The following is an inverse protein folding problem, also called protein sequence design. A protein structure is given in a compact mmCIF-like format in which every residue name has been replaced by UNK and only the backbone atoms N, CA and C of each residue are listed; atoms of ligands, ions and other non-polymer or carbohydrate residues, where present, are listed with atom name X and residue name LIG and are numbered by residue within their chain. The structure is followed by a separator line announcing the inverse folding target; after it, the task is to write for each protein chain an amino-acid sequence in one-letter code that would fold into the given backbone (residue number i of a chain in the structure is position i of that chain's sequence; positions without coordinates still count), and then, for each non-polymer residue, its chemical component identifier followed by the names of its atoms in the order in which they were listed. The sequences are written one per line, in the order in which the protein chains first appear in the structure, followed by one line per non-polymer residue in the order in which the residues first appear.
data_IF_218077382013
#
_entry.id   IF_218077382013
#
_cell.length_a   1.000
_cell.length_b   1.000
_cell.length_c   1.000
_cell.angle_alpha   90.00
_cell.angle_beta   90.00
_cell.angle_gamma   90.00
#
_symmetry.space_group_name_H-M   'P 1'
#
loop_
_entity.id
_entity.type
_entity.pdbx_description
1 polymer ?
#
# COMPACT_ATOMS: atom_id res chain seq x y z
N UNK A 1 -3.91 -11.26 -17.72
CA UNK A 1 -2.68 -10.55 -18.04
C UNK A 1 -2.08 -10.92 -16.95
N UNK A 2 -1.32 -11.53 -16.85
CA UNK A 2 -0.15 -12.28 -15.56
C UNK A 2 0.70 -10.55 -15.43
N UNK A 3 0.76 -9.96 -14.30
CA UNK A 3 1.44 -9.10 -13.77
C UNK A 3 2.68 -10.30 -13.00
N UNK A 4 4.04 -10.04 -13.71
CA UNK A 4 5.35 -10.75 -12.98
C UNK A 4 5.40 -9.53 -11.84
N UNK A 5 5.34 -10.88 -10.52
CA UNK A 5 6.29 -10.09 -9.69
C UNK A 5 7.36 -10.09 -9.56
N UNK A 6 8.12 -9.14 -10.19
CA UNK A 6 9.26 -8.71 -10.41
C UNK A 6 10.17 -7.61 -11.35
N UNK A 7 8.69 -6.50 -11.99
CA UNK A 7 8.84 -5.40 -12.41
C UNK A 7 7.79 -4.75 -11.90
N UNK A 8 8.09 -3.80 -10.34
CA UNK A 8 7.32 -2.42 -10.44
C UNK A 8 7.17 -1.42 -11.53
N UNK A 9 6.27 -0.95 -11.86
CA UNK A 9 5.32 0.24 -12.48
C UNK A 9 6.55 1.49 -12.25
N UNK A 10 7.39 1.50 -11.34
CA UNK A 10 8.36 2.66 -10.82
C UNK A 10 10.13 1.69 -10.40
N UNK A 11 9.75 0.49 -11.02
CA UNK A 11 11.29 -0.25 -10.60
C UNK A 11 12.05 0.11 -11.94
N UNK A 12 13.14 0.81 -11.47
CA UNK A 12 13.64 1.43 -12.84
C UNK A 12 13.19 3.02 -12.68
N UNK A 13 12.36 3.55 -12.67
CA UNK A 13 12.19 5.29 -12.56
C UNK A 13 12.28 5.43 -11.28
N UNK A 14 13.27 5.85 -10.64
CA UNK A 14 13.64 6.71 -9.91
C UNK A 14 13.10 8.28 -10.13
N UNK A 15 12.12 8.75 -9.77
CA UNK A 15 11.65 10.06 -9.57
C UNK A 15 12.45 10.22 -8.07
N UNK A 16 13.63 10.50 -7.77
CA UNK A 16 14.23 10.60 -6.63
C UNK A 16 12.95 12.22 -5.98
N UNK A 17 12.16 12.64 -6.83
CA UNK A 17 11.29 13.87 -6.97
C UNK A 17 10.42 13.57 -7.51
N UNK A 18 9.04 13.03 -7.26
CA UNK A 18 8.27 13.33 -7.94
C UNK A 18 7.66 14.52 -7.99
N UNK A 19 7.68 15.49 -8.73
CA UNK A 19 7.12 16.75 -8.88
C UNK A 19 6.09 16.60 -8.19
N UNK A 20 5.47 17.79 -6.88
CA UNK A 20 4.22 17.97 -6.07
C UNK A 20 3.35 17.79 -7.05
N UNK A 21 3.17 18.84 -8.49
CA UNK A 21 1.88 18.31 -9.16
C UNK A 21 1.38 16.93 -9.72
N UNK A 22 2.29 16.03 -9.58
CA UNK A 22 2.03 14.79 -10.12
C UNK A 22 1.84 13.72 -8.83
N UNK A 23 2.15 14.18 -7.70
CA UNK A 23 1.80 13.33 -6.24
C UNK A 23 1.12 12.87 -5.97
N UNK A 24 -0.39 13.35 -6.03
CA UNK A 24 -1.67 13.16 -5.55
C UNK A 24 -1.80 12.11 -6.62
N UNK A 25 -1.27 11.97 -8.43
CA UNK A 25 -1.85 11.00 -9.22
C UNK A 25 -0.92 9.92 -8.93
N UNK A 26 0.22 9.80 -8.30
CA UNK A 26 0.70 8.58 -8.17
C UNK A 26 0.91 8.00 -6.88
N UNK A 27 -0.19 8.69 -5.74
CA UNK A 27 -0.57 8.17 -4.60
C UNK A 27 -1.34 7.67 -4.45
N UNK A 28 -2.50 8.29 -5.57
CA UNK A 28 -3.66 7.60 -5.94
C UNK A 28 -3.51 5.69 -6.99
N UNK A 29 -2.58 5.61 -7.85
CA UNK A 29 -1.99 5.12 -8.48
C UNK A 29 -1.57 3.56 -7.65
N UNK A 30 -0.91 4.28 -6.85
CA UNK A 30 -0.39 3.35 -5.80
C UNK A 30 -1.02 2.47 -5.08
N UNK A 31 -2.42 3.37 -4.24
CA UNK A 31 -3.17 3.01 -3.50
C UNK A 31 -4.21 1.63 -4.46
N UNK A 32 -4.46 2.43 -5.55
CA UNK A 32 -4.92 1.28 -6.41
C UNK A 32 -4.26 -0.32 -6.27
N UNK A 33 -3.25 0.25 -6.97
CA UNK A 33 -2.17 -1.44 -7.50
C UNK A 33 -2.25 -1.56 -6.17
N UNK A 34 -2.02 -1.59 -4.84
CA UNK A 34 -1.72 -1.94 -3.68
C UNK A 34 -2.96 -3.01 -3.27
N UNK A 35 -4.31 -2.37 -4.03
CA UNK A 35 -5.36 -3.13 -3.50
C UNK A 35 -5.18 -4.00 -4.65
N UNK A 36 -4.99 -4.30 -5.59
CA UNK A 36 -5.24 -5.06 -6.93
C UNK A 36 -3.95 -6.57 -6.39
N UNK A 37 -2.64 -6.08 -6.11
CA UNK A 37 -1.84 -6.39 -5.18
C UNK A 37 -2.45 -7.73 -4.00
N UNK A 38 -2.94 -7.02 -3.25
CA UNK A 38 -4.10 -8.05 -2.33
C UNK A 38 -5.06 -8.89 -2.61
N UNK A 39 -5.92 -8.45 -3.77
CA UNK A 39 -6.70 -9.66 -4.18
C UNK A 39 -5.80 -10.86 -5.28
N UNK A 40 -4.57 -10.41 -6.02
CA UNK A 40 -4.34 -11.38 -6.57
C UNK A 40 -3.12 -12.21 -5.92
N UNK A 41 -2.77 -11.92 -4.67
CA UNK A 41 -1.50 -12.10 -3.56
C UNK A 41 -1.75 -12.79 -2.73
N UNK A 42 -3.13 -12.55 -2.13
CA UNK A 42 -3.85 -12.77 -0.42
C UNK A 42 -3.17 -11.60 0.39
N UNK A 43 -4.31 -11.75 1.70
CA UNK A 43 -3.47 -10.39 2.75
C UNK A 43 -3.11 -11.61 3.61
N UNK A 44 -2.39 -10.72 4.46
CA UNK A 44 -1.39 -11.29 5.32
C UNK A 44 -1.33 -10.62 6.66
N UNK A 45 -1.45 -11.06 7.89
CA UNK A 45 -1.98 -10.38 9.29
C UNK A 45 -0.41 -10.34 9.54
N UNK A 46 0.65 -9.74 10.37
CA UNK A 46 1.82 -9.91 10.74
C UNK A 46 2.80 -8.97 10.03
N UNK A 47 3.78 -9.07 9.87
CA UNK A 47 5.00 -8.38 8.96
C UNK A 47 4.58 -8.56 8.04
N UNK A 48 5.45 -7.26 7.09
CA UNK A 48 5.32 -7.08 6.02
C UNK A 48 4.92 -7.89 4.56
N UNK A 49 4.99 -9.37 4.85
CA UNK A 49 4.96 -10.32 3.80
C UNK A 49 4.93 -11.55 4.79
N UNK A 50 3.77 -12.76 4.33
CA UNK A 50 3.75 -14.41 4.65
C UNK A 50 5.38 -14.90 4.34
N UNK A 51 6.10 -15.71 4.99
CA UNK A 51 7.07 -16.76 4.52
C UNK A 51 7.15 -17.11 3.22
N UNK A 52 6.15 -17.15 2.61
CA UNK A 52 6.37 -18.13 0.84
C UNK A 52 6.37 -16.74 0.24
N UNK A 53 6.31 -15.52 0.74
CA UNK A 53 6.53 -14.25 0.18
C UNK A 53 5.49 -13.85 -1.31
N UNK A 54 4.14 -14.36 -0.86
CA UNK A 54 3.06 -13.99 -1.53
C UNK A 54 2.47 -13.08 -1.19
N UNK A 55 1.37 -13.25 0.00
CA UNK A 55 0.62 -12.60 0.61
C UNK A 55 1.39 -11.77 1.33
N UNK A 56 0.59 -10.19 1.82
CA UNK A 56 1.16 -8.96 2.44
C UNK A 56 -0.08 -8.25 3.20
N UNK A 57 0.77 -7.51 3.27
CA UNK A 57 -0.60 -6.44 4.83
C UNK A 57 -0.22 -5.21 3.86
N UNK A 58 -1.62 -4.61 3.98
CA UNK A 58 -1.49 -2.76 3.57
C UNK A 58 -0.73 -2.77 3.45
N UNK A 59 1.05 -2.02 4.78
CA UNK A 59 2.00 -1.31 4.13
C UNK A 59 3.08 -2.15 3.27
N UNK A 60 3.18 -3.43 3.27
CA UNK A 60 3.79 -4.62 2.68
C UNK A 60 3.45 -4.24 1.11
N UNK A 61 1.84 -4.50 0.52
CA UNK A 61 1.45 -4.19 -0.84
C UNK A 61 1.86 -3.01 -1.56
N UNK A 62 1.62 -1.84 -0.62
CA UNK A 62 2.21 -0.02 -0.84
C UNK A 62 3.56 -0.03 -1.41
N UNK A 63 4.56 -1.03 -0.44
CA UNK A 63 6.04 -0.88 -0.44
C UNK A 63 6.40 -2.11 -2.00
N UNK A 64 5.33 -2.73 -1.59
CA UNK A 64 6.06 -3.71 -3.06
C UNK A 64 5.27 -2.96 -4.27
N UNK A 65 4.67 -2.51 -4.91
CA UNK A 65 4.18 -1.69 -5.93
C UNK A 65 5.38 -0.56 -5.91
N UNK A 66 5.77 0.38 -5.19
CA UNK A 66 6.45 1.15 -5.21
C UNK A 66 7.93 1.07 -5.54
N UNK A 67 8.49 -0.57 -4.80
CA UNK A 67 9.96 -0.56 -4.83
C UNK A 67 10.38 -1.65 -5.11
N UNK A 68 9.43 -2.44 -5.21
CA UNK A 68 9.37 -4.08 -5.78
C UNK A 68 9.77 -4.90 -4.65
N UNK A 69 10.18 -4.59 -2.98
CA UNK A 69 10.11 -4.55 -2.19
C UNK A 69 9.53 -4.40 -1.07
N UNK A 70 8.69 -5.35 -0.05
CA UNK A 70 7.90 -4.99 0.62
C UNK A 70 8.47 -4.58 2.00
N UNK A 71 9.88 -4.60 2.45
CA UNK A 71 10.16 -4.01 3.86
C UNK A 71 10.92 -2.86 3.14
N UNK A 72 10.91 -2.10 2.03
CA UNK A 72 12.21 -1.03 1.88
C UNK A 72 11.00 0.20 1.94
N UNK A 73 11.32 0.84 2.44
CA UNK A 73 10.82 2.18 2.50
C UNK A 73 11.12 3.45 1.26
N UNK A 74 9.99 4.20 1.14
CA UNK A 74 10.39 5.31 0.10
C UNK A 74 9.09 5.87 0.21
N UNK A 75 9.44 7.45 -0.01
CA UNK A 75 8.82 8.49 0.04
C UNK A 75 7.43 7.98 -0.53
N UNK A 76 7.21 8.03 -1.62
CA UNK A 76 6.13 7.84 -2.49
C UNK A 76 5.17 6.89 -1.38
N UNK A 77 5.29 5.40 -0.46
CA UNK A 77 4.68 4.53 0.00
C UNK A 77 4.54 5.42 1.30
N UNK A 78 5.58 6.32 2.09
CA UNK A 78 4.71 6.61 2.89
C UNK A 78 3.86 7.57 2.57
N UNK A 79 3.85 8.52 1.82
CA UNK A 79 2.87 9.68 1.56
C UNK A 79 1.34 8.60 1.40
N UNK A 80 1.60 7.28 0.49
CA UNK A 80 0.12 6.64 0.57
C UNK A 80 -0.01 5.84 1.57
N UNK A 81 0.98 5.44 3.27
CA UNK A 81 0.23 4.79 3.41
C UNK A 81 -0.15 6.14 4.92
N UNK A 82 0.47 7.32 4.77
CA UNK A 82 -0.47 8.44 5.26
C UNK A 82 -1.84 8.72 4.74
N UNK A 83 -1.87 8.39 3.45
CA UNK A 83 -3.62 8.76 3.08
C UNK A 83 -4.41 7.67 3.21
N UNK A 84 -4.04 6.43 3.64
CA UNK A 84 -4.63 5.59 3.70
C UNK A 84 -4.91 5.42 5.24
N UNK A 85 -3.81 5.84 6.21
CA UNK A 85 -3.94 6.43 7.83
C UNK A 85 -5.22 6.37 7.92
N UNK A 86 -5.27 8.25 7.04
CA UNK A 86 -6.57 8.97 7.39
C UNK A 86 -8.02 8.56 7.09
N UNK A 87 -7.83 7.42 6.40
CA UNK A 87 -9.43 6.76 6.27
C UNK A 87 -9.59 5.79 7.28
N UNK A 88 -8.82 5.78 8.41
CA UNK A 88 -8.81 4.67 9.91
C UNK A 88 -9.08 5.38 10.83
N UNK A 89 -9.65 4.45 11.99
CA UNK A 89 -9.30 5.18 13.13
C UNK A 89 -7.90 5.63 13.53
N UNK A 90 -8.52 6.95 14.46
CA UNK A 90 -6.68 7.38 15.29
C UNK A 90 -6.21 6.93 16.09
N UNK A 91 -5.82 5.39 16.25
CA UNK A 91 -5.42 4.34 17.21
C UNK A 91 -3.48 4.91 17.54
N UNK A 92 -3.59 5.61 16.38
CA UNK A 92 -1.82 5.80 16.51
C UNK A 92 -1.13 6.57 15.91
N UNK A 93 -0.30 7.87 16.35
CA UNK A 93 -0.13 9.01 16.02
C UNK A 93 1.09 8.57 15.06
N UNK A 94 1.68 7.50 14.30
CA UNK A 94 2.55 7.19 13.34
C UNK A 94 1.79 6.32 12.12
N UNK A 95 1.79 7.11 10.91
CA UNK A 95 0.46 6.11 10.47
C UNK A 95 1.08 4.98 9.47
N UNK A 96 2.28 4.37 9.47
CA UNK A 96 2.80 3.23 9.32
C UNK A 96 2.07 2.00 10.53
N UNK A 97 2.76 2.37 11.97
CA UNK A 97 2.02 1.94 13.03
C UNK A 97 0.39 1.59 13.01
N UNK A 98 -0.01 2.95 12.76
CA UNK A 98 -1.62 3.37 13.01
C UNK A 98 -2.71 1.34 11.41
N UNK A 99 -1.88 1.78 10.22
CA UNK A 99 -2.15 0.79 9.18
C UNK A 99 -2.01 -0.46 9.85
N UNK A 100 -0.32 -0.92 10.40
CA UNK A 100 -0.17 -2.12 10.61
C UNK A 100 -1.34 -2.78 11.79
N UNK A 101 -1.64 -1.66 12.74
CA UNK A 101 -2.64 -2.01 13.79
C UNK A 101 -4.18 -2.46 13.11
N UNK A 102 -3.95 -1.48 12.09
CA UNK A 102 -5.72 -1.40 11.94
C UNK A 102 -5.73 -2.90 10.98
N UNK A 103 -4.40 -3.49 9.97
CA UNK A 103 -4.70 -5.03 9.20
C UNK A 103 -4.96 -5.73 10.30
N UNK A 104 -4.33 -6.02 11.29
CA UNK A 104 -3.90 -7.03 11.96
C UNK A 104 -5.03 -7.23 12.98
N UNK A 105 -6.05 -6.54 13.18
CA UNK A 105 -7.15 -6.58 13.66
C UNK A 105 -8.04 -8.03 13.25
N UNK A 106 -8.18 -8.64 14.16
CA UNK A 106 -8.67 -10.44 14.42
C UNK A 106 -10.07 -10.20 13.07
N UNK A 107 -10.77 -9.06 12.73
CA UNK A 107 -12.12 -8.67 12.11
C UNK A 107 -12.04 -7.95 10.93
N UNK A 108 -9.93 -7.61 10.47
CA UNK A 108 -9.74 -6.93 9.13
C UNK A 108 -9.82 -8.42 8.58
N UNK A 109 -10.09 -8.20 6.88
CA UNK A 109 -10.51 -9.09 5.96
C UNK A 109 -9.45 -8.91 4.83
N UNK A 110 -8.97 -9.41 4.04
CA UNK A 110 -8.87 -8.90 2.51
C UNK A 110 -9.53 -8.18 1.52
N UNK A 111 -10.81 -8.52 1.84
CA UNK A 111 -11.86 -7.75 0.75
C UNK A 111 -11.39 -6.03 1.81
N UNK A 112 -12.14 -6.08 3.14
CA UNK A 112 -12.12 -4.67 4.16
C UNK A 112 -10.99 -3.99 3.51
N UNK A 113 -9.80 -4.82 3.09
CA UNK A 113 -8.58 -4.02 2.96
C UNK A 113 -8.29 -3.51 1.72
N UNK A 114 -8.80 -4.40 0.62
CA UNK A 114 -9.16 -3.64 -0.70
C UNK A 114 -9.79 -2.58 -1.14
N UNK A 115 -11.14 -2.63 0.01
CA UNK A 115 -12.20 -1.71 0.04
C UNK A 115 -11.44 -0.75 0.44
N UNK A 116 -10.48 -0.31 1.39
CA UNK A 116 -10.25 0.52 2.34
C UNK A 116 -9.15 1.46 1.14
N UNK A 117 -7.98 0.83 0.71
CA UNK A 117 -7.47 1.14 -0.54
C UNK A 117 -8.19 1.71 -1.53
N UNK A 118 -8.87 1.03 -1.85
CA UNK A 118 -9.62 2.05 -2.97
C UNK A 118 -9.91 3.26 -2.52
N UNK A 119 -11.11 3.20 -1.33
CA UNK A 119 -11.65 4.46 -0.71
C UNK A 119 -10.46 5.73 -0.87
N UNK A 120 -9.57 5.32 -0.32
CA UNK A 120 -8.49 5.85 -0.14
C UNK A 120 -7.77 6.75 -1.08
N UNK A 121 -7.85 5.69 -2.35
CA UNK A 121 -7.26 6.35 -3.42
C UNK A 121 -8.65 7.32 -4.18
N UNK A 122 -9.52 6.91 -4.11
CA UNK A 122 -11.00 8.01 -4.26
C UNK A 122 -10.77 9.22 -3.99
N UNK A 123 -10.55 9.24 -2.54
CA UNK A 123 -10.17 10.22 -1.79
C UNK A 123 -9.22 11.48 -2.02
N UNK A 124 -8.17 10.83 -2.60
CA UNK A 124 -6.99 11.59 -3.31
C UNK A 124 -7.30 12.17 -4.33
N UNK A 125 -8.13 11.98 -5.27
CA UNK A 125 -8.72 12.43 -6.58
C UNK A 125 -9.83 13.57 -7.01
N UNK A 126 -10.43 13.41 -5.09
CA UNK A 126 -11.47 14.22 -4.98
C UNK A 126 -10.88 15.95 -4.54
#
# INVERSE_FOLDING_TARGET
MTIRVGSSLFAGVSPSVIPAAYAPLAVQQVLQLAAEYVEVHGHHKGDFAAEEGRAACAVGAIRAIVTGHRAVQHPLAAAAVEVLSRQLPDVNDDPVENVASWNDEPTTTALEVTRVLRAAALAVAA
#
